data_IF_416245867346
#
_entry.id   IF_416245867346
#
_cell.length_a   1.000
_cell.length_b   1.000
_cell.length_c   1.000
_cell.angle_alpha   90.00
_cell.angle_beta   90.00
_cell.angle_gamma   90.00
#
_symmetry.space_group_name_H-M   'P 1'
#
loop_
_entity.id
_entity.type
_entity.pdbx_description
1 polymer ?
#
# COMPACT_ATOMS: atom_id res chain seq x y z
N UNK A 1 -53.70 -7.27 -13.54
CA UNK A 1 -53.52 -6.43 -14.36
C UNK A 1 -51.82 -6.45 -13.88
N UNK A 2 -51.02 -7.26 -14.98
CA UNK A 2 -49.48 -7.03 -14.92
C UNK A 2 -48.88 -5.81 -16.38
N UNK A 3 -47.96 -5.16 -14.61
CA UNK A 3 -47.35 -3.71 -15.60
C UNK A 3 -46.92 -4.24 -16.61
N UNK A 4 -46.90 -3.27 -17.55
CA UNK A 4 -46.15 -3.53 -18.90
C UNK A 4 -44.34 -3.92 -19.37
N UNK A 5 -43.94 -4.61 -19.61
CA UNK A 5 -42.67 -5.47 -19.86
C UNK A 5 -41.69 -4.44 -20.25
N UNK A 6 -41.09 -3.12 -20.43
CA UNK A 6 -40.19 -2.05 -20.42
C UNK A 6 -38.87 -2.91 -21.01
N UNK A 7 -38.94 -2.62 -22.49
CA UNK A 7 -37.97 -3.67 -22.79
C UNK A 7 -36.47 -3.23 -22.76
N UNK A 8 -35.67 -4.24 -22.28
CA UNK A 8 -34.15 -4.15 -22.27
C UNK A 8 -33.47 -2.80 -23.05
N UNK A 9 -32.79 -2.07 -21.58
CA UNK A 9 -31.66 -0.70 -22.33
C UNK A 9 -30.88 -0.87 -23.44
N UNK A 10 -30.85 -0.68 -24.12
CA UNK A 10 -29.81 -1.08 -25.19
C UNK A 10 -28.44 -0.98 -24.63
N UNK A 11 -27.21 -2.58 -24.72
CA UNK A 11 -26.00 -2.58 -23.84
C UNK A 11 -25.60 -0.93 -24.79
N UNK A 12 -25.07 -0.66 -23.74
CA UNK A 12 -23.67 0.56 -24.12
C UNK A 12 -23.03 -0.58 -24.93
N UNK A 13 -22.14 -0.26 -26.13
CA UNK A 13 -21.25 -0.48 -27.03
C UNK A 13 -19.97 -0.50 -25.57
N UNK A 14 -19.21 -1.70 -25.53
CA UNK A 14 -17.93 -1.36 -24.91
C UNK A 14 -17.08 -0.20 -25.74
N UNK A 15 -16.63 0.78 -24.70
CA UNK A 15 -15.90 1.24 -25.17
C UNK A 15 -14.42 1.09 -25.53
N UNK A 16 -13.45 1.40 -26.13
CA UNK A 16 -11.91 0.67 -26.97
C UNK A 16 -11.46 0.56 -25.04
N UNK A 17 -11.48 1.50 -24.45
CA UNK A 17 -10.43 1.68 -22.88
C UNK A 17 -11.27 0.20 -22.31
N UNK A 18 -12.48 0.27 -21.91
CA UNK A 18 -13.43 -1.19 -21.75
C UNK A 18 -12.95 -2.09 -22.03
N UNK A 19 -12.48 -2.38 -23.54
CA UNK A 19 -11.69 -3.45 -24.03
C UNK A 19 -10.69 -3.72 -23.30
N UNK A 20 -9.77 -3.00 -23.43
CA UNK A 20 -8.09 -2.84 -23.22
C UNK A 20 -8.21 -3.74 -21.47
N UNK A 21 -8.74 -3.01 -20.79
CA UNK A 21 -9.03 -2.90 -19.48
C UNK A 21 -9.68 -4.73 -18.83
N UNK A 22 -10.57 -4.77 -19.86
CA UNK A 22 -10.94 -6.11 -19.74
C UNK A 22 -10.00 -7.19 -19.84
N UNK A 23 -9.09 -7.13 -21.24
CA UNK A 23 -7.67 -7.90 -21.58
C UNK A 23 -6.81 -8.16 -19.82
N UNK A 24 -6.51 -6.50 -19.54
CA UNK A 24 -5.62 -6.49 -18.51
C UNK A 24 -6.18 -7.40 -17.49
N UNK A 25 -7.83 -7.27 -17.21
CA UNK A 25 -8.25 -7.92 -16.39
C UNK A 25 -8.08 -9.74 -16.27
N UNK A 26 -8.45 -9.54 -17.04
CA UNK A 26 -8.60 -11.78 -17.74
C UNK A 26 -6.93 -11.97 -17.61
N UNK A 27 -5.82 -11.37 -17.85
CA UNK A 27 -4.35 -11.57 -17.98
C UNK A 27 -3.92 -12.23 -16.30
N UNK A 28 -4.77 -10.61 -15.54
CA UNK A 28 -4.58 -10.82 -14.31
C UNK A 28 -4.72 -11.43 -13.58
N UNK A 29 -5.97 -12.08 -13.49
CA UNK A 29 -7.08 -12.99 -12.88
C UNK A 29 -6.05 -14.35 -13.23
N UNK A 30 -5.93 -14.65 -14.68
CA UNK A 30 -5.21 -15.83 -15.37
C UNK A 30 -3.89 -15.81 -13.96
N UNK A 31 -3.12 -15.00 -14.11
CA UNK A 31 -1.90 -14.77 -13.47
C UNK A 31 -1.71 -15.21 -11.80
N UNK A 32 -2.72 -14.89 -11.21
CA UNK A 32 -3.23 -14.65 -9.76
C UNK A 32 -3.87 -16.31 -9.83
N UNK A 33 -4.59 -16.60 -10.45
CA UNK A 33 -4.66 -18.07 -10.28
C UNK A 33 -3.88 -19.19 -10.50
N UNK A 34 -2.85 -18.85 -11.54
CA UNK A 34 -1.42 -19.65 -11.86
C UNK A 34 -0.73 -19.66 -10.21
N UNK A 35 -0.36 -18.46 -10.31
CA UNK A 35 0.62 -18.20 -8.75
C UNK A 35 -0.08 -18.44 -7.56
N UNK A 36 -1.31 -18.83 -7.30
CA UNK A 36 -1.64 -19.03 -6.13
C UNK A 36 -1.07 -20.20 -5.35
N UNK A 37 -0.79 -19.61 -4.23
CA UNK A 37 0.00 -20.86 -2.95
C UNK A 37 -1.31 -20.20 -1.51
N UNK A 38 -1.08 -21.71 -1.00
CA UNK A 38 -1.86 -21.67 0.23
C UNK A 38 -1.03 -21.18 1.18
N UNK A 39 -1.33 -19.67 1.97
CA UNK A 39 -0.41 -18.90 2.69
C UNK A 39 0.29 -19.65 4.15
N UNK A 40 -1.03 -21.24 4.43
CA UNK A 40 -0.73 -21.70 6.12
C UNK A 40 -0.14 -22.42 5.69
N UNK A 41 0.43 -23.32 4.52
CA UNK A 41 1.53 -24.23 4.50
C UNK A 41 2.99 -24.04 3.47
N UNK A 42 2.69 -22.39 2.93
CA UNK A 42 3.72 -22.15 1.98
C UNK A 42 4.92 -21.70 3.09
N UNK A 43 4.81 -20.82 3.80
CA UNK A 43 5.56 -20.82 5.14
C UNK A 43 6.15 -21.30 5.67
N UNK A 44 7.55 -21.73 6.08
CA UNK A 44 8.59 -22.34 6.82
C UNK A 44 8.64 -21.40 8.24
N UNK A 45 7.72 -21.53 9.87
CA UNK A 45 7.35 -21.21 10.13
C UNK A 45 8.66 -21.34 11.31
N UNK A 46 9.78 -21.28 11.43
CA UNK A 46 11.37 -21.30 13.03
C UNK A 46 10.22 -21.33 14.20
N UNK A 47 11.02 -21.63 14.61
CA UNK A 47 10.28 -21.66 16.19
C UNK A 47 10.65 -20.06 16.49
N UNK A 48 12.08 -19.54 16.32
CA UNK A 48 12.41 -18.41 16.96
C UNK A 48 13.11 -17.74 15.48
N UNK A 49 13.24 -16.49 15.45
CA UNK A 49 14.19 -15.59 14.31
C UNK A 49 14.94 -14.90 15.35
N UNK A 50 16.58 -15.49 15.51
CA UNK A 50 17.42 -14.66 16.16
C UNK A 50 17.61 -13.17 16.39
N UNK A 51 17.68 -12.59 17.58
CA UNK A 51 17.51 -11.10 17.24
C UNK A 51 18.89 -10.24 17.74
N UNK A 52 19.49 -11.03 16.95
CA UNK A 52 21.28 -10.74 16.90
C UNK A 52 21.38 -10.61 14.99
N UNK A 53 20.30 -10.97 14.39
CA UNK A 53 20.05 -11.37 12.60
C UNK A 53 19.16 -9.66 12.51
N UNK A 54 19.32 -8.96 10.75
CA UNK A 54 18.81 -7.82 10.84
C UNK A 54 17.31 -8.78 10.05
N UNK A 55 16.87 -7.99 10.72
CA UNK A 55 14.89 -8.25 10.27
C UNK A 55 14.34 -7.75 9.37
N UNK A 56 15.21 -5.93 9.16
CA UNK A 56 15.28 -5.35 8.12
C UNK A 56 16.86 -4.93 7.49
N UNK A 57 16.16 -4.40 6.50
CA UNK A 57 18.17 -4.01 5.66
C UNK A 57 17.80 -2.60 5.99
N UNK A 58 19.00 -2.40 6.28
CA UNK A 58 20.26 -1.19 6.95
C UNK A 58 19.29 0.28 6.29
N UNK A 59 19.60 0.12 4.86
CA UNK A 59 19.22 0.62 4.17
C UNK A 59 17.95 1.39 4.23
N UNK A 60 16.85 0.18 4.69
CA UNK A 60 15.49 0.93 4.77
C UNK A 60 14.86 1.68 6.01
N UNK A 61 16.17 1.34 6.75
CA UNK A 61 16.17 2.04 8.29
C UNK A 61 15.81 3.89 8.43
N UNK A 62 14.84 4.14 9.16
CA UNK A 62 14.09 5.09 9.23
C UNK A 62 15.63 6.02 9.53
N UNK A 63 17.04 5.73 10.03
CA UNK A 63 18.15 6.53 10.65
C UNK A 63 19.45 6.20 9.43
N UNK A 64 18.87 5.45 7.98
CA UNK A 64 19.48 5.34 7.27
C UNK A 64 20.14 6.80 6.60
N UNK A 65 21.43 6.77 6.77
CA UNK A 65 22.04 8.44 6.01
C UNK A 65 22.45 9.30 6.30
N UNK A 66 21.68 9.14 7.79
CA UNK A 66 22.13 10.33 8.95
C UNK A 66 23.26 10.05 9.91
N UNK A 67 23.86 10.71 10.69
CA UNK A 67 25.11 10.97 11.63
C UNK A 67 24.78 9.72 12.84
N UNK A 68 23.23 9.86 12.68
CA UNK A 68 22.39 9.06 13.72
C UNK A 68 22.64 7.31 14.09
N UNK A 69 22.77 7.04 12.67
CA UNK A 69 23.14 5.56 12.42
C UNK A 69 24.52 5.29 12.46
N UNK A 70 25.34 6.20 12.16
CA UNK A 70 26.95 5.91 12.60
C UNK A 70 26.77 6.00 14.12
N UNK A 71 26.25 6.56 15.19
CA UNK A 71 26.84 6.69 16.38
C UNK A 71 25.96 5.18 17.19
N UNK A 72 25.35 4.65 16.28
CA UNK A 72 24.86 2.80 16.77
C UNK A 72 25.32 1.96 17.04
N UNK A 73 25.72 1.64 18.00
CA UNK A 73 25.87 -0.05 18.50
C UNK A 73 25.44 -1.26 17.22
N UNK A 74 26.22 -2.18 17.17
CA UNK A 74 25.69 -3.34 16.53
C UNK A 74 24.34 -3.91 17.25
N UNK A 75 24.20 -3.94 18.21
CA UNK A 75 23.12 -4.24 19.04
C UNK A 75 21.99 -3.35 18.98
N UNK A 76 22.37 -2.57 18.99
CA UNK A 76 21.21 -1.25 18.57
C UNK A 76 20.47 -1.31 17.04
N UNK A 77 21.47 -1.01 16.15
CA UNK A 77 21.39 -1.58 14.93
C UNK A 77 20.15 -2.56 14.54
N UNK A 78 20.41 -3.74 15.32
CA UNK A 78 19.67 -4.95 15.05
C UNK A 78 18.49 -4.81 16.09
N UNK A 79 18.48 -4.32 16.82
CA UNK A 79 17.18 -3.93 17.68
C UNK A 79 16.37 -3.01 16.70
N UNK A 80 16.63 -1.87 16.23
CA UNK A 80 15.85 -1.10 15.65
C UNK A 80 15.78 -1.68 14.20
N UNK A 81 16.55 -2.41 13.67
CA UNK A 81 16.20 -3.52 12.50
C UNK A 81 14.87 -4.16 12.72
N UNK A 82 14.69 -5.04 13.93
CA UNK A 82 13.65 -5.70 14.46
C UNK A 82 12.26 -5.46 14.72
N UNK A 83 12.78 -3.85 15.48
CA UNK A 83 11.36 -2.99 15.63
C UNK A 83 10.84 -2.18 14.67
N UNK A 84 11.23 -1.80 13.59
CA UNK A 84 11.01 -1.43 12.56
C UNK A 84 10.43 -1.70 11.74
N UNK A 85 11.38 -3.44 11.31
CA UNK A 85 10.68 -4.49 10.52
C UNK A 85 8.51 -4.72 11.08
N UNK A 86 8.39 -4.72 12.63
CA UNK A 86 7.91 -5.14 12.78
C UNK A 86 6.13 -4.04 12.69
N UNK A 87 7.01 -2.75 13.06
CA UNK A 87 6.02 -1.81 12.90
C UNK A 87 5.58 -1.59 11.21
N UNK A 88 6.70 -2.20 9.89
CA UNK A 88 6.31 -1.93 8.55
C UNK A 88 5.27 -2.99 8.31
N UNK A 89 5.29 -4.06 9.13
CA UNK A 89 4.10 -5.39 8.93
C UNK A 89 3.14 -4.86 9.79
N UNK A 90 3.09 -4.36 11.02
CA UNK A 90 2.48 -3.54 11.88
C UNK A 90 1.29 -2.97 10.33
N UNK A 91 1.74 -1.92 9.91
CA UNK A 91 1.27 -0.93 9.07
C UNK A 91 0.87 -1.72 7.87
N UNK A 92 1.10 -2.53 7.53
CA UNK A 92 0.39 -3.89 6.20
C UNK A 92 -0.60 -4.12 7.10
N UNK A 93 -0.86 -4.86 8.16
CA UNK A 93 -2.03 -5.40 8.92
C UNK A 93 -2.84 -4.04 8.65
N UNK A 94 -2.49 -3.24 9.36
CA UNK A 94 -3.63 -1.81 9.57
C UNK A 94 -4.78 -1.41 7.67
N UNK A 95 -3.38 -1.15 6.89
CA UNK A 95 -3.61 -1.01 5.72
C UNK A 95 -4.51 -1.72 4.79
N UNK A 96 -4.04 -3.16 4.77
CA UNK A 96 -4.98 -4.07 4.21
C UNK A 96 -6.13 -4.28 4.99
N UNK A 97 -6.45 -4.26 6.28
CA UNK A 97 -7.62 -3.96 6.64
C UNK A 97 -8.73 -2.93 5.95
N UNK A 98 -8.13 -1.70 6.35
CA UNK A 98 -9.20 -0.47 5.69
C UNK A 98 -9.77 -0.98 4.33
N UNK A 99 -8.11 -1.40 3.56
CA UNK A 99 -8.19 -1.83 1.74
C UNK A 99 -9.17 -2.30 1.47
N UNK A 100 -9.51 -3.92 2.26
CA UNK A 100 -10.39 -4.72 2.40
C UNK A 100 -11.88 -4.57 2.29
N UNK A 101 -12.01 -3.49 3.49
CA UNK A 101 -13.73 -3.20 3.29
C UNK A 101 -13.77 -2.11 2.54
N UNK A 102 -13.04 -1.21 2.09
CA UNK A 102 -13.26 -0.62 0.97
C UNK A 102 -13.80 -1.13 -0.56
N UNK A 103 -12.61 -2.51 -0.74
CA UNK A 103 -12.77 -3.19 -2.14
C UNK A 103 -14.10 -3.89 -2.06
N UNK A 104 -14.17 -4.52 -0.73
CA UNK A 104 -15.61 -5.36 -0.77
C UNK A 104 -16.89 -4.57 -1.03
N UNK A 105 -16.95 -3.20 -0.52
CA UNK A 105 -18.37 -2.03 -0.46
C UNK A 105 -18.83 -2.46 -2.03
N UNK A 106 -17.59 -1.93 -2.92
CA UNK A 106 -17.56 -1.70 -4.67
C UNK A 106 -17.74 -3.07 -5.06
N UNK A 107 -17.57 -4.57 -4.59
CA UNK A 107 -17.35 -5.57 -5.15
C UNK A 107 -19.27 -6.21 -5.56
N UNK A 108 -19.30 -6.02 -7.26
CA UNK A 108 -20.40 -6.37 -8.13
C UNK A 108 -21.86 -5.21 -7.38
N UNK A 109 -21.15 -3.84 -7.42
CA UNK A 109 -21.52 -2.70 -7.47
C UNK A 109 -21.65 -1.77 -8.83
N UNK A 110 -22.88 -0.88 -9.08
CA UNK A 110 -23.06 -0.19 -10.59
C UNK A 110 -21.47 0.25 -10.29
N UNK A 111 -21.06 0.71 -11.57
CA UNK A 111 -19.54 1.12 -11.94
C UNK A 111 -18.45 -0.02 -11.63
N UNK A 112 -18.77 -1.05 -11.04
CA UNK A 112 -17.66 -1.83 -11.00
C UNK A 112 -17.86 -3.09 -11.37
N UNK A 113 -18.79 -3.55 -12.17
CA UNK A 113 -19.17 -4.65 -12.95
C UNK A 113 -18.38 -5.17 -13.36
N UNK A 114 -16.90 -4.50 -14.20
CA UNK A 114 -16.06 -5.16 -15.08
C UNK A 114 -15.02 -5.57 -14.33
N UNK A 115 -14.52 -4.75 -12.92
CA UNK A 115 -13.03 -5.30 -12.26
C UNK A 115 -13.55 -6.11 -11.04
N UNK A 116 -15.24 -7.05 -10.58
CA UNK A 116 -15.46 -7.23 -9.83
C UNK A 116 -15.12 -8.90 -9.68
N UNK A 117 -14.97 -9.28 -11.17
CA UNK A 117 -14.03 -10.72 -10.74
C UNK A 117 -12.71 -11.16 -10.28
N UNK A 118 -11.94 -9.65 -11.08
CA UNK A 118 -10.28 -9.41 -9.96
C UNK A 118 -10.41 -9.42 -8.85
N UNK A 119 -11.81 -8.44 -8.39
CA UNK A 119 -11.73 -8.18 -6.71
C UNK A 119 -11.61 -9.14 -6.25
N UNK A 120 -12.50 -10.22 -6.64
CA UNK A 120 -12.41 -11.55 -5.90
C UNK A 120 -10.90 -12.30 -6.01
N UNK A 121 -9.95 -11.78 -6.48
CA UNK A 121 -8.66 -12.54 -6.20
C UNK A 121 -7.90 -11.63 -6.07
N UNK A 122 -8.38 -10.09 -5.73
CA UNK A 122 -7.68 -9.15 -5.20
C UNK A 122 -7.51 -9.64 -3.47
N UNK A 123 -9.21 -9.69 -3.27
CA UNK A 123 -9.31 -9.83 -1.95
C UNK A 123 -8.66 -10.82 -1.24
N UNK A 124 -8.75 -12.12 -1.99
CA UNK A 124 -8.30 -13.10 -1.04
C UNK A 124 -6.55 -12.98 -0.82
N UNK A 125 -6.17 -12.61 -1.77
CA UNK A 125 -4.39 -12.01 -1.23
C UNK A 125 -4.27 -11.29 -0.43
N UNK A 126 -4.76 -10.67 -0.53
CA UNK A 126 -4.69 -9.10 0.53
C UNK A 126 -5.06 -9.80 1.84
N UNK A 127 -5.94 -10.51 1.95
CA UNK A 127 -6.85 -11.41 3.24
C UNK A 127 -5.50 -12.17 3.59
N UNK A 128 -4.72 -13.02 3.06
CA UNK A 128 -3.54 -13.62 3.08
C UNK A 128 -2.17 -13.00 3.64
N UNK A 129 -1.93 -12.03 2.80
CA UNK A 129 -1.04 -10.93 3.10
C UNK A 129 -1.38 -10.24 4.46
N UNK A 130 -2.20 -9.84 5.38
CA UNK A 130 -2.57 -9.65 6.17
C UNK A 130 -2.59 -10.50 7.87
N UNK A 131 -2.96 -11.60 6.72
CA UNK A 131 -2.40 -13.51 8.07
C UNK A 131 -1.09 -13.45 8.07
N UNK A 132 -0.07 -13.41 7.54
CA UNK A 132 1.09 -13.74 7.50
C UNK A 132 2.07 -12.41 7.81
N UNK A 133 1.57 -11.53 7.69
CA UNK A 133 2.23 -10.16 8.42
C UNK A 133 2.03 -10.44 10.00
N UNK A 134 0.85 -10.37 10.03
CA UNK A 134 -0.11 -10.48 11.51
C UNK A 134 0.62 -11.91 12.36
N UNK A 135 0.79 -13.12 11.60
CA UNK A 135 1.45 -14.02 11.98
C UNK A 135 2.99 -13.94 12.62
N UNK A 136 3.96 -13.10 11.47
CA UNK A 136 5.14 -12.61 12.09
C UNK A 136 5.13 -12.03 13.14
N UNK A 137 4.70 -10.58 13.49
CA UNK A 137 4.48 -10.04 14.18
C UNK A 137 4.19 -10.65 15.63
N UNK A 138 3.02 -11.53 15.41
CA UNK A 138 2.63 -11.82 17.24
C UNK A 138 3.58 -12.86 17.25
N UNK A 139 4.02 -14.43 16.59
CA UNK A 139 4.86 -15.01 16.80
C UNK A 139 6.17 -14.59 17.14
N UNK A 140 6.88 -13.71 16.63
CA UNK A 140 8.16 -13.45 17.26
C UNK A 140 8.55 -12.18 17.90
N UNK A 141 7.44 -11.21 17.86
CA UNK A 141 7.50 -9.68 18.57
C UNK A 141 6.82 -9.95 19.83
N UNK A 142 5.51 -11.06 19.38
CA UNK A 142 4.44 -10.84 20.43
C UNK A 142 3.43 -9.35 20.23
N UNK A 143 3.57 -8.87 19.72
CA UNK A 143 2.81 -7.73 19.28
C UNK A 143 2.78 -6.96 17.96
N UNK A 144 1.46 -6.56 17.43
CA UNK A 144 0.98 -5.35 16.29
C UNK A 144 1.09 -4.21 16.75
N UNK A 145 1.96 -2.93 16.52
CA UNK A 145 1.75 -1.81 16.62
C UNK A 145 0.21 -1.68 16.46
N UNK A 146 -0.10 -0.56 17.45
CA UNK A 146 -1.76 0.06 17.15
C UNK A 146 -1.87 1.15 15.82
N UNK A 147 -2.62 0.82 15.28
CA UNK A 147 -3.39 1.40 14.33
C UNK A 147 -3.11 3.12 14.82
N UNK A 148 -2.82 3.86 14.32
CA UNK A 148 -2.79 5.81 14.55
C UNK A 148 -3.02 6.15 13.63
N UNK A 149 -3.61 5.64 12.74
CA UNK A 149 -4.11 6.75 11.22
C UNK A 149 -5.32 7.58 12.49
N UNK A 150 -5.00 8.75 11.95
CA UNK A 150 -6.39 9.76 12.11
C UNK A 150 -7.28 10.20 11.21
N UNK A 151 -8.40 9.52 11.73
CA UNK A 151 -9.60 9.27 11.05
C UNK A 151 -10.20 10.74 11.35
N UNK A 152 -9.84 11.73 10.03
CA UNK A 152 -10.20 13.20 10.15
C UNK A 152 -11.68 12.90 9.41
N UNK A 153 -12.39 13.72 10.09
CA UNK A 153 -13.97 13.65 9.45
C UNK A 153 -14.29 14.47 8.34
N UNK A 154 -14.45 13.29 7.50
CA UNK A 154 -14.73 13.74 5.82
C UNK A 154 -16.10 13.90 5.98
N UNK A 155 -16.06 15.01 5.17
CA UNK A 155 -18.05 15.54 4.98
C UNK A 155 -18.55 14.57 3.64
N UNK A 156 -19.61 13.96 3.61
CA UNK A 156 -20.14 13.36 2.58
C UNK A 156 -19.35 13.95 0.77
N UNK A 157 -18.57 13.35 -0.13
CA UNK A 157 -18.02 13.23 -1.10
C UNK A 157 -18.96 12.86 -2.34
N UNK A 158 -18.83 13.76 -3.05
CA UNK A 158 -19.56 12.54 -4.77
C UNK A 158 -19.13 11.20 -4.36
N UNK A 159 -19.67 10.69 -5.52
CA UNK A 159 -19.42 9.14 -5.31
C UNK A 159 -18.40 8.70 -5.83
N UNK A 160 -18.22 9.66 -7.17
CA UNK A 160 -16.83 9.07 -8.29
C UNK A 160 -15.44 9.96 -7.07
N UNK A 161 -15.68 10.81 -6.88
CA UNK A 161 -14.52 11.44 -5.94
C UNK A 161 -14.39 10.17 -5.14
N UNK A 162 -15.33 9.86 -4.53
CA UNK A 162 -14.56 9.09 -3.08
C UNK A 162 -13.93 7.80 -4.01
N UNK A 163 -14.39 7.19 -4.89
CA UNK A 163 -14.16 6.09 -5.71
C UNK A 163 -12.72 6.05 -6.19
N UNK A 164 -12.44 7.23 -6.67
CA UNK A 164 -11.11 7.51 -7.15
C UNK A 164 -9.85 7.52 -5.97
N UNK A 165 -10.62 8.69 -5.09
CA UNK A 165 -9.59 8.52 -3.71
C UNK A 165 -9.27 7.29 -3.15
N UNK A 166 -10.21 6.72 -2.83
CA UNK A 166 -9.72 5.06 -2.26
C UNK A 166 -8.82 4.22 -3.18
N UNK A 167 -9.42 4.05 -4.49
CA UNK A 167 -8.19 3.24 -5.24
C UNK A 167 -6.78 4.19 -5.15
N UNK A 168 -6.93 5.69 -5.41
CA UNK A 168 -5.99 6.34 -5.41
C UNK A 168 -5.08 5.91 -4.08
N UNK A 169 -5.45 6.11 -2.88
CA UNK A 169 -5.04 5.36 -1.76
C UNK A 169 -4.49 4.08 -1.04
N UNK A 170 -5.16 3.38 -2.39
CA UNK A 170 -4.49 2.04 -2.10
C UNK A 170 -3.56 1.76 -3.05
N UNK A 171 -3.31 2.27 -4.14
CA UNK A 171 -2.36 2.42 -5.17
C UNK A 171 -1.30 2.93 -4.45
N UNK A 172 -1.43 4.20 -3.76
CA UNK A 172 -0.44 4.92 -2.79
C UNK A 172 0.63 4.07 -1.90
N UNK A 173 -0.52 3.24 -1.53
CA UNK A 173 -0.37 2.17 0.25
C UNK A 173 0.76 1.20 -0.63
N UNK A 174 0.23 0.08 -1.61
CA UNK A 174 0.76 -0.77 -2.40
C UNK A 174 2.61 -0.59 -3.47
N UNK A 175 2.39 0.79 -3.31
CA UNK A 175 3.39 0.92 -4.52
C UNK A 175 4.91 1.65 -2.92
N UNK A 176 4.31 1.89 -1.84
CA UNK A 176 5.29 2.30 -0.56
C UNK A 176 5.32 0.91 -0.47
N UNK A 177 4.50 0.23 0.05
CA UNK A 177 5.02 -0.93 0.69
C UNK A 177 5.85 -2.12 -0.25
N UNK A 178 5.64 -2.34 -1.79
CA UNK A 178 5.85 -2.72 -2.78
C UNK A 178 7.83 -2.39 -3.14
N UNK A 179 7.96 -0.94 -3.13
CA UNK A 179 9.23 -0.39 -2.73
C UNK A 179 10.30 -0.97 -1.25
N UNK A 180 9.72 -1.45 -0.15
CA UNK A 180 10.18 -2.12 0.87
C UNK A 180 10.07 -3.50 0.37
N UNK A 181 9.35 -4.04 -0.21
CA UNK A 181 9.28 -5.58 -0.31
C UNK A 181 10.57 -6.08 -1.27
N UNK A 182 10.21 -5.41 -2.67
CA UNK A 182 11.91 -5.88 -3.04
C UNK A 182 13.20 -5.58 -2.49
N UNK A 183 13.37 -4.78 -2.14
CA UNK A 183 14.84 -4.84 -1.22
C UNK A 183 14.86 -5.94 -0.34
N UNK A 184 13.82 -6.07 0.62
CA UNK A 184 13.91 -7.10 1.55
C UNK A 184 13.89 -8.39 1.16
N UNK A 185 13.22 -9.00 -0.09
CA UNK A 185 13.08 -10.43 -0.42
C UNK A 185 14.67 -10.27 -1.29
N UNK A 186 15.60 -9.65 -1.89
CA UNK A 186 17.00 -9.69 -2.22
C UNK A 186 17.77 -9.94 -1.16
N UNK A 187 17.85 -8.83 -0.32
CA UNK A 187 18.57 -8.90 0.85
C UNK A 187 19.08 -10.38 1.89
N UNK A 188 20.39 -10.69 1.27
CA UNK A 188 20.70 -12.02 2.09
C UNK A 188 21.49 -11.94 3.04
N UNK A 189 21.44 -10.99 3.54
CA UNK A 189 21.93 -10.88 5.03
C UNK A 189 20.21 -10.86 6.08
N UNK A 190 18.97 -10.85 5.35
CA UNK A 190 17.83 -11.38 5.98
C UNK A 190 17.65 -12.83 6.46
N UNK A 191 17.02 -12.83 7.55
CA UNK A 191 16.43 -14.01 7.96
C UNK A 191 15.69 -14.73 6.44
N UNK A 192 16.13 -16.11 6.07
CA UNK A 192 14.86 -16.51 4.76
C UNK A 192 13.52 -16.51 5.07
N UNK A 193 13.11 -16.25 6.27
CA UNK A 193 11.44 -16.45 6.55
C UNK A 193 10.98 -14.99 5.99
N UNK A 194 11.96 -13.90 6.20
CA UNK A 194 11.48 -12.60 6.10
C UNK A 194 11.60 -12.69 4.69
N UNK A 195 12.58 -12.72 3.97
CA UNK A 195 12.88 -12.43 2.50
C UNK A 195 11.57 -13.27 1.80
N UNK A 196 11.38 -14.31 2.29
CA UNK A 196 10.26 -15.68 1.72
C UNK A 196 9.21 -14.70 1.54
N UNK A 197 8.49 -14.06 2.77
CA UNK A 197 7.09 -12.98 3.09
C UNK A 197 7.63 -12.04 2.00
N UNK A 198 8.43 -11.67 2.00
CA UNK A 198 8.39 -10.31 1.44
C UNK A 198 8.37 -10.41 -0.70
N UNK A 199 8.92 -11.79 -0.60
CA UNK A 199 9.37 -12.04 -2.35
C UNK A 199 7.59 -12.45 -2.49
N UNK A 200 6.84 -13.16 -1.75
CA UNK A 200 5.75 -13.61 -2.11
C UNK A 200 4.53 -12.42 -2.60
N UNK A 201 4.92 -11.52 -1.46
CA UNK A 201 4.02 -10.34 -1.01
C UNK A 201 4.69 -9.39 -2.87
N UNK A 202 6.22 -9.00 -2.67
CA UNK A 202 5.82 -8.38 -4.22
C UNK A 202 5.06 -9.36 -5.48
N UNK A 203 5.43 -10.64 -5.72
CA UNK A 203 5.13 -11.14 -6.67
C UNK A 203 3.63 -10.99 -6.41
N UNK A 204 2.42 -10.92 -5.35
CA UNK A 204 1.25 -10.46 -5.92
C UNK A 204 1.06 -8.98 -5.90
N UNK A 205 1.59 -8.07 -4.95
CA UNK A 205 1.63 -6.95 -5.28
C UNK A 205 1.84 -6.17 -6.93
N UNK A 206 2.59 -6.87 -7.59
CA UNK A 206 3.14 -6.66 -8.92
C UNK A 206 1.96 -6.00 -9.72
N UNK A 207 0.80 -7.41 -9.68
CA UNK A 207 -0.35 -7.35 -10.30
C UNK A 207 -1.67 -6.49 -9.85
N UNK A 208 -2.11 -5.88 -8.52
CA UNK A 208 -2.43 -5.15 -7.76
C UNK A 208 -1.70 -3.82 -8.24
N UNK A 209 -0.45 -3.74 -8.28
CA UNK A 209 -0.39 -2.02 -8.95
C UNK A 209 -0.63 -2.07 -10.09
N UNK A 210 -0.53 -3.25 -11.09
CA UNK A 210 -0.75 -2.98 -12.78
C UNK A 210 -2.35 -2.41 -12.66
N UNK A 211 -2.88 -2.70 -12.15
CA UNK A 211 -4.37 -2.91 -11.96
C UNK A 211 -4.90 -1.76 -10.87
N UNK A 212 -4.35 -1.39 -10.55
CA UNK A 212 -4.40 0.08 -9.71
C UNK A 212 -3.91 1.00 -10.89
N UNK A 213 -2.98 0.98 -11.60
CA UNK A 213 -2.63 1.95 -12.36
C UNK A 213 -3.48 2.17 -13.13
N UNK A 214 -4.68 1.32 -14.14
CA UNK A 214 -5.40 1.40 -14.88
C UNK A 214 -6.61 1.68 -14.33
N UNK A 215 -7.02 1.53 -12.85
CA UNK A 215 -8.24 1.43 -12.24
C UNK A 215 -8.08 3.00 -12.11
N UNK A 216 -7.55 3.75 -11.24
CA UNK A 216 -7.07 4.90 -10.98
C UNK A 216 -7.20 5.70 -11.96
N UNK A 217 -6.34 5.51 -13.41
CA UNK A 217 -6.13 6.35 -14.40
C UNK A 217 -7.85 6.36 -14.77
N UNK A 218 -8.72 5.55 -15.43
CA UNK A 218 -9.96 5.42 -15.51
C UNK A 218 -10.70 6.13 -14.73
N UNK A 219 -10.88 5.81 -13.36
CA UNK A 219 -11.71 6.82 -12.52
C UNK A 219 -11.42 8.31 -12.79
N UNK A 220 -9.77 8.78 -12.68
CA UNK A 220 -9.74 10.04 -13.07
C UNK A 220 -10.07 10.87 -14.13
N UNK A 221 -9.84 10.23 -15.40
CA UNK A 221 -10.19 10.61 -16.75
C UNK A 221 -11.61 10.53 -17.13
N UNK A 222 -12.62 9.67 -16.17
CA UNK A 222 -14.47 9.77 -15.93
C UNK A 222 -14.98 11.12 -14.88
N UNK A 223 -14.02 11.10 -13.82
CA UNK A 223 -13.84 12.87 -13.15
C UNK A 223 -13.56 14.13 -14.32
N UNK A 224 -12.49 13.95 -15.47
CA UNK A 224 -12.40 15.20 -15.78
C UNK A 224 -13.54 15.13 -17.10
N UNK A 225 -14.14 14.47 -17.60
CA UNK A 225 -15.03 14.31 -18.44
C UNK A 225 -16.45 14.79 -18.08
N UNK A 226 -16.97 15.00 -16.75
CA UNK A 226 -18.05 14.75 -15.81
C UNK A 226 -18.00 16.42 -15.49
N UNK A 227 -16.50 17.26 -16.05
CA UNK A 227 -16.29 18.12 -15.84
C UNK A 227 -15.92 18.55 -14.70
N UNK A 228 -15.06 17.97 -13.83
CA UNK A 228 -14.56 18.53 -12.48
C UNK A 228 -13.98 19.72 -12.80
N UNK A 229 -14.51 20.56 -11.35
CA UNK A 229 -13.48 22.04 -11.98
C UNK A 229 -12.66 22.41 -11.21
N UNK A 230 -11.31 23.12 -11.39
CA UNK A 230 -10.72 23.67 -10.49
C UNK A 230 -10.26 23.27 -9.33
N UNK A 231 -11.60 24.01 -8.47
CA UNK A 231 -11.53 23.88 -7.13
C UNK A 231 -11.37 22.66 -6.60
N UNK A 232 -11.97 21.71 -7.01
CA UNK A 232 -12.00 20.47 -6.68
C UNK A 232 -10.85 19.37 -7.21
N UNK A 233 -10.48 19.77 -8.02
CA UNK A 233 -8.74 19.11 -8.41
C UNK A 233 -8.02 19.77 -7.44
N UNK A 234 -7.71 21.51 -6.84
CA UNK A 234 -6.90 21.64 -6.08
C UNK A 234 -7.33 20.68 -4.76
N UNK A 235 -8.85 20.69 -4.63
CA UNK A 235 -8.76 19.71 -2.89
C UNK A 235 -8.40 18.62 -3.07
N UNK A 236 -8.81 18.09 -4.10
CA UNK A 236 -8.12 16.43 -4.93
C UNK A 236 -6.46 16.37 -4.25
N UNK A 237 -5.61 17.32 -5.14
CA UNK A 237 -4.58 17.35 -4.80
C UNK A 237 -4.18 17.62 -3.47
N UNK A 238 -4.33 18.64 -2.96
CA UNK A 238 -3.91 18.38 -1.31
C UNK A 238 -4.52 17.40 -0.51
N UNK A 239 -5.34 17.02 -0.66
CA UNK A 239 -5.52 15.65 -0.06
C UNK A 239 -4.74 14.60 -0.18
N UNK A 240 -4.32 14.11 -1.16
CA UNK A 240 -3.44 13.25 -1.96
C UNK A 240 -2.17 13.39 -1.34
N UNK A 241 -1.59 15.03 -1.84
CA UNK A 241 -0.41 15.66 -0.89
C UNK A 241 -0.28 15.28 0.36
N UNK A 242 -1.35 15.10 1.22
CA UNK A 242 -1.41 14.79 2.65
C UNK A 242 -0.93 13.12 2.89
N UNK A 243 -1.79 12.37 2.08
CA UNK A 243 -2.29 10.84 2.56
C UNK A 243 -0.53 10.23 2.11
N UNK A 244 -0.03 10.98 0.82
CA UNK A 244 1.29 10.35 0.73
C UNK A 244 2.43 10.59 1.89
N UNK A 245 2.20 12.49 2.57
CA UNK A 245 3.01 12.39 3.35
C UNK A 245 2.81 11.38 4.66
N UNK A 246 1.78 11.67 5.02
CA UNK A 246 1.36 10.80 6.49
C UNK A 246 1.86 9.48 6.10
N UNK A 247 1.58 8.37 5.03
CA UNK A 247 1.62 7.42 4.85
C UNK A 247 3.28 7.25 5.05
N UNK A 248 3.97 8.51 4.56
CA UNK A 248 5.87 8.05 4.55
C UNK A 248 5.59 8.54 6.42
N UNK A 249 5.14 9.28 7.48
CA UNK A 249 5.34 9.36 8.35
C UNK A 249 4.89 8.62 9.21
N UNK A 250 4.26 7.65 8.82
CA UNK A 250 3.73 6.62 9.63
C UNK A 250 4.61 5.28 9.69
N UNK A 251 6.38 5.07 9.09
CA UNK A 251 6.99 4.71 8.71
C UNK A 251 7.78 5.10 10.21
N UNK A 252 7.81 6.49 10.47
CA UNK A 252 8.90 6.80 11.47
C UNK A 252 7.96 6.77 13.11
N UNK A 253 7.90 5.44 13.69
CA UNK A 253 7.02 5.36 14.90
C UNK A 253 7.94 5.23 16.10
N UNK A 254 7.63 6.34 16.70
CA UNK A 254 8.36 6.77 18.26
C UNK A 254 8.30 5.24 19.26
N UNK A 255 7.28 4.47 19.12
CA UNK A 255 7.46 3.25 19.76
C UNK A 255 8.13 2.43 19.57
N UNK A 256 8.53 1.92 18.25
CA UNK A 256 9.44 1.53 17.97
C UNK A 256 10.82 1.72 18.11
N UNK A 257 11.33 3.57 18.25
CA UNK A 257 12.49 3.63 18.88
C UNK A 257 12.77 3.19 19.92
N UNK A 258 11.35 3.21 21.04
CA UNK A 258 11.89 3.19 22.27
C UNK A 258 11.99 1.33 22.68
N UNK A 259 11.31 1.01 21.75
CA UNK A 259 11.18 -0.93 21.71
C UNK A 259 12.62 -1.29 21.48
N UNK A 260 13.17 -0.49 20.83
CA UNK A 260 15.37 -0.58 20.00
C UNK A 260 15.80 0.16 21.50
N UNK A 261 15.36 0.62 22.64
CA UNK A 261 15.78 1.20 23.44
C UNK A 261 16.53 2.69 23.00
N UNK A 262 15.91 3.29 22.30
CA UNK A 262 16.74 4.71 21.86
C UNK A 262 15.63 5.45 22.39
N UNK A 263 16.35 6.74 22.89
CA UNK A 263 15.88 7.65 23.95
C UNK A 263 15.53 8.30 22.99
N UNK A 264 14.28 9.02 23.76
CA UNK A 264 13.24 10.14 23.14
C UNK A 264 12.60 10.01 21.76
N UNK A 265 11.96 8.82 21.54
CA UNK A 265 11.50 8.50 20.42
C UNK A 265 10.64 9.33 19.59
N UNK A 266 10.41 10.17 20.00
CA UNK A 266 9.29 11.60 19.32
C UNK A 266 10.16 12.89 18.75
N UNK A 267 10.96 12.97 19.66
CA UNK A 267 12.47 14.12 19.09
C UNK A 267 13.03 13.53 18.19
N UNK A 268 13.21 12.40 18.24
CA UNK A 268 13.98 11.58 17.08
C UNK A 268 13.21 11.44 16.16
N UNK A 269 12.28 11.07 15.93
CA UNK A 269 11.12 11.19 14.93
C UNK A 269 11.02 12.28 14.40
N UNK A 270 11.07 13.99 15.19
CA UNK A 270 11.05 15.13 14.36
C UNK A 270 12.30 15.32 13.60
N UNK A 271 13.52 15.15 14.35
CA UNK A 271 14.55 15.38 13.71
C UNK A 271 14.88 14.27 12.27
N UNK A 272 14.49 13.47 12.39
CA UNK A 272 14.73 12.22 11.53
C UNK A 272 13.50 12.94 9.89
N UNK A 273 12.80 13.35 10.54
CA UNK A 273 11.49 13.44 9.18
C UNK A 273 11.92 15.26 8.71
N UNK A 274 12.82 16.02 9.61
CA UNK A 274 13.12 17.37 8.97
C UNK A 274 14.89 16.94 8.42
N UNK A 275 15.31 15.63 8.14
CA UNK A 275 16.96 15.92 8.23
C UNK A 275 16.69 15.51 6.39
N UNK A 276 17.88 16.18 5.82
CA UNK A 276 17.88 16.16 4.30
C UNK A 276 17.85 14.81 3.97
N UNK A 277 18.39 13.93 4.24
CA UNK A 277 18.41 12.50 3.70
C UNK A 277 17.50 11.75 3.65
N UNK A 278 16.75 12.05 4.58
CA UNK A 278 15.80 11.33 5.15
C UNK A 278 14.41 11.95 3.92
N UNK A 279 14.74 13.26 3.60
CA UNK A 279 13.84 13.88 2.48
C UNK A 279 13.68 13.58 1.42
N UNK A 280 15.56 12.97 0.99
CA UNK A 280 15.41 12.77 -0.49
C UNK A 280 15.68 10.68 -0.50
N UNK A 281 15.33 10.56 0.75
CA UNK A 281 14.57 9.16 0.45
C UNK A 281 13.66 8.47 0.60
N UNK A 282 12.79 10.03 1.52
CA UNK A 282 11.29 9.86 0.74
C UNK A 282 10.57 10.26 -0.77
N UNK A 283 11.42 11.25 -1.53
CA UNK A 283 11.09 10.86 -2.56
C UNK A 283 11.21 10.17 -3.26
N UNK A 284 12.16 9.29 -3.10
CA UNK A 284 12.45 8.08 -3.61
C UNK A 284 12.03 7.11 -3.60
N UNK A 285 11.08 7.14 -2.07
CA UNK A 285 10.14 6.05 -2.02
C UNK A 285 8.62 6.47 -2.80
N UNK A 286 8.20 7.60 -2.91
CA UNK A 286 7.56 8.00 -3.45
C UNK A 286 7.42 8.41 -5.08
N UNK A 287 8.79 8.08 -5.68
CA UNK A 287 9.19 8.37 -7.09
C UNK A 287 8.15 7.21 -7.89
N UNK A 288 7.57 6.37 -7.52
CA UNK A 288 6.48 5.60 -8.70
C UNK A 288 5.42 6.86 -8.67
N UNK A 289 5.10 6.60 -7.60
CA UNK A 289 3.50 7.32 -7.38
C UNK A 289 3.39 8.37 -7.88
N UNK A 290 3.89 9.37 -7.22
CA UNK A 290 4.07 10.83 -7.92
C UNK A 290 4.44 10.89 -9.05
N UNK A 291 5.08 9.74 -9.82
CA UNK A 291 5.37 10.17 -11.25
C UNK A 291 4.45 9.35 -12.21
N UNK A 292 3.43 8.58 -11.51
CA UNK A 292 2.26 7.78 -12.22
C UNK A 292 1.06 9.12 -11.74
N UNK A 293 0.81 9.99 -10.82
CA UNK A 293 -0.07 10.58 -10.59
C UNK A 293 0.18 11.80 -11.63
N UNK A 294 1.60 12.12 -11.66
CA UNK A 294 2.08 13.35 -12.77
C UNK A 294 1.29 12.94 -14.12
N UNK A 295 2.28 11.85 -14.36
CA UNK A 295 1.46 11.29 -15.88
C UNK A 295 0.05 11.41 -16.43
N UNK A 296 -0.48 11.21 -15.19
CA UNK A 296 -2.30 11.24 -15.54
C UNK A 296 -3.04 12.44 -15.42
N UNK A 297 -2.14 13.62 -14.67
CA UNK A 297 -2.53 15.05 -14.94
C UNK A 297 -3.12 15.23 -13.63
N UNK A 298 -2.74 14.11 -12.73
CA UNK A 298 -3.62 15.20 -11.02
C UNK A 298 -2.74 15.70 -10.35
N UNK A 299 -1.26 16.08 -10.28
CA UNK A 299 -0.88 16.75 -9.94
C UNK A 299 0.10 17.86 -10.69
N UNK A 300 -0.17 17.81 -12.22
CA UNK A 300 0.89 18.74 -13.14
C UNK A 300 -0.77 20.22 -13.42
N UNK A 301 -0.33 21.22 -13.33
CA UNK A 301 -1.21 22.48 -13.34
C UNK A 301 -1.27 22.33 -14.86
N UNK A 302 -0.76 21.34 -15.56
CA UNK A 302 0.08 21.77 -17.46
C UNK A 302 -1.23 20.97 -18.18
N UNK A 303 -2.39 21.56 -18.57
CA UNK A 303 -3.37 21.12 -18.98
C UNK A 303 -3.98 22.32 -19.73
#
# INVERSE_FOLDING_TARGET
MCPPNTPPGRAATATADDTEFRTLLDRLSDKATADYYNPFTTFDWPATIPTDELWMSPELLSLHGTELMDELSTAQLQALSRWESVNFYSLNVHGIRELLIEVTRRVHTPGFELPSEFFHHFIGEENDHMWFFATFCLKYAGKIYPDKSVKLPEAPRDPDIENFLVFARILVFEQIVDHYNVQLAADRRLHPTVRHINRLHHQDESRHIAFGCRLVHLLWERLLDRGLDEAARHELRGYLGRYLTTSIESLYNPAAYRDAGLPDGFALRRRLLAHPARQAAHAKVLHKTTGFLNRIGVFDDHR
#
